data_IF_419369590928
#
_entry.id   IF_419369590928
#
_cell.length_a   1.000
_cell.length_b   1.000
_cell.length_c   1.000
_cell.angle_alpha   90.00
_cell.angle_beta   90.00
_cell.angle_gamma   90.00
#
_symmetry.space_group_name_H-M   'P 1'
#
loop_
_entity.id
_entity.type
_entity.pdbx_description
1 polymer ?
#
# COMPACT_ATOMS: atom_id res chain seq x y z
N UNK A 1 -15.00 -7.40 8.09
CA UNK A 1 -13.84 -7.68 9.11
C UNK A 1 -15.31 -7.94 9.87
N UNK A 2 -15.05 -9.57 10.42
CA UNK A 2 -16.83 -9.76 11.38
C UNK A 2 -16.58 -9.46 12.98
N UNK A 3 -15.09 -9.44 13.50
CA UNK A 3 -14.93 -8.81 15.11
C UNK A 3 -13.68 -8.37 15.48
N UNK A 4 -13.39 -7.19 15.89
CA UNK A 4 -12.45 -7.02 16.66
C UNK A 4 -12.73 -6.92 18.10
N UNK A 5 -12.14 -7.36 19.37
CA UNK A 5 -12.67 -7.85 20.70
C UNK A 5 -10.93 -7.24 21.25
N UNK A 6 -10.86 -6.27 22.43
CA UNK A 6 -10.10 -6.21 22.86
C UNK A 6 -10.01 -5.79 24.49
N UNK A 7 -9.21 -6.40 25.67
CA UNK A 7 -9.42 -5.94 26.87
C UNK A 7 -7.98 -5.78 27.31
N UNK A 8 -8.26 -4.53 27.90
CA UNK A 8 -6.38 -3.92 28.55
C UNK A 8 -6.37 -3.76 29.94
N UNK A 9 -5.40 -4.69 30.31
CA UNK A 9 -5.11 -4.22 32.01
C UNK A 9 -4.08 -3.51 32.20
N UNK A 10 -4.48 -2.49 32.79
CA UNK A 10 -3.20 -1.25 32.78
C UNK A 10 -2.64 -0.59 31.49
N UNK A 11 -3.42 0.08 30.96
CA UNK A 11 -3.21 1.01 29.67
C UNK A 11 -2.87 2.11 30.15
N UNK A 12 -1.60 2.84 29.72
CA UNK A 12 -0.90 3.92 30.00
C UNK A 12 -1.28 4.22 28.51
N UNK A 13 -1.88 5.44 28.60
CA UNK A 13 -2.37 6.21 26.84
C UNK A 13 -1.02 8.13 27.64
N UNK A 14 -0.76 8.46 26.40
CA UNK A 14 -0.25 9.52 26.53
C UNK A 14 -1.23 10.79 26.97
N UNK A 15 -0.81 12.00 27.50
CA UNK A 15 -1.36 12.71 28.22
C UNK A 15 -2.91 13.41 27.34
N UNK A 16 -3.87 13.68 28.31
CA UNK A 16 -5.24 13.72 27.19
C UNK A 16 -4.88 15.13 26.87
N UNK A 17 -3.67 16.37 26.85
CA UNK A 17 -3.83 17.56 26.33
C UNK A 17 -2.77 17.20 25.26
N UNK A 18 -2.07 15.94 24.96
CA UNK A 18 -2.02 15.55 23.80
C UNK A 18 -2.40 14.67 22.86
N UNK A 19 -3.68 14.74 23.01
CA UNK A 19 -4.96 13.87 22.10
C UNK A 19 -5.35 15.33 21.14
N UNK A 20 -5.36 14.64 20.02
CA UNK A 20 -5.56 15.66 18.62
C UNK A 20 -6.85 15.30 18.12
N UNK A 21 -8.34 15.18 18.34
CA UNK A 21 -9.25 14.91 17.43
C UNK A 21 -9.35 15.01 15.84
N UNK A 22 -9.43 13.85 15.48
CA UNK A 22 -8.86 13.95 13.77
C UNK A 22 -7.58 13.96 13.16
N UNK A 23 -6.44 12.94 14.63
CA UNK A 23 -5.12 12.49 14.38
C UNK A 23 -5.29 11.42 15.10
N UNK A 24 -5.66 10.08 14.49
CA UNK A 24 -5.54 9.09 15.22
C UNK A 24 -4.33 8.33 15.90
N UNK A 25 -2.98 8.99 15.13
CA UNK A 25 -1.71 8.86 15.99
C UNK A 25 -1.37 9.94 17.30
N UNK A 26 -2.61 10.58 17.61
CA UNK A 26 -2.53 11.46 18.87
C UNK A 26 -2.41 11.37 19.88
N UNK A 27 -3.41 9.73 20.07
CA UNK A 27 -4.05 8.84 21.02
C UNK A 27 -2.56 7.55 20.93
N UNK A 28 -1.60 7.62 21.93
CA UNK A 28 -0.75 6.39 21.90
C UNK A 28 -0.81 5.69 22.99
N UNK A 29 -0.50 4.33 22.51
CA UNK A 29 -0.55 3.20 23.85
C UNK A 29 0.92 3.44 24.57
N UNK A 30 1.00 4.13 25.47
CA UNK A 30 2.55 4.38 26.40
C UNK A 30 3.17 2.81 26.62
N UNK A 31 2.47 2.24 27.38
CA UNK A 31 2.17 1.01 27.92
C UNK A 31 0.64 -0.07 28.54
N UNK A 32 1.30 -1.06 28.07
CA UNK A 32 -0.04 -1.85 28.47
C UNK A 32 0.78 -3.37 29.28
N UNK A 33 0.56 -3.53 30.28
CA UNK A 33 0.92 -4.44 31.53
C UNK A 33 0.36 -6.12 30.67
N UNK A 34 -1.29 -6.17 30.26
CA UNK A 34 -1.32 -6.79 29.79
C UNK A 34 -2.54 -6.62 28.36
N UNK A 35 -2.64 -6.98 27.34
CA UNK A 35 -3.82 -7.10 26.10
C UNK A 35 -4.27 -8.89 26.05
N UNK A 36 -5.71 -8.66 26.31
CA UNK A 36 -6.29 -10.03 25.62
C UNK A 36 -6.98 -9.49 24.59
N UNK A 37 -6.77 -10.05 23.17
CA UNK A 37 -7.37 -9.53 21.81
C UNK A 37 -7.96 -10.87 21.05
N UNK A 38 -8.84 -10.39 19.91
CA UNK A 38 -9.52 -10.93 19.20
C UNK A 38 -9.93 -10.47 18.24
N UNK A 39 -9.28 -10.67 17.05
CA UNK A 39 -9.76 -10.50 15.29
C UNK A 39 -10.33 -11.62 14.46
N UNK A 40 -10.93 -11.30 13.92
CA UNK A 40 -11.72 -12.43 13.35
C UNK A 40 -12.13 -11.81 11.78
N UNK A 41 -11.19 -12.03 10.71
CA UNK A 41 -11.56 -11.72 9.47
C UNK A 41 -11.77 -12.77 8.53
N UNK A 42 -13.06 -12.32 7.55
CA UNK A 42 -13.49 -13.18 6.74
C UNK A 42 -12.98 -13.77 6.00
N UNK A 43 -12.94 -14.29 5.43
CA UNK A 43 -12.33 -14.54 3.78
C UNK A 43 -13.49 -13.97 2.47
N UNK A 44 -14.65 -14.07 2.91
CA UNK A 44 -15.19 -13.04 2.36
C UNK A 44 -14.96 -11.81 2.23
N UNK A 45 -14.51 -11.08 3.50
CA UNK A 45 -14.40 -9.48 3.47
C UNK A 45 -12.98 -9.46 3.01
N UNK A 46 -12.07 -10.29 2.83
CA UNK A 46 -10.49 -10.47 2.10
C UNK A 46 -11.46 -10.47 0.65
N UNK A 47 -12.11 -11.06 -0.17
CA UNK A 47 -12.61 -10.93 -1.46
C UNK A 47 -13.22 -9.98 -2.02
N UNK A 48 -14.08 -9.87 -1.13
CA UNK A 48 -14.95 -8.49 -1.63
C UNK A 48 -13.71 -7.04 -1.48
N UNK A 49 -12.41 -7.08 -0.63
CA UNK A 49 -11.53 -6.43 -0.77
C UNK A 49 -11.28 -6.23 -2.04
N UNK A 50 -10.63 -7.62 -2.16
CA UNK A 50 -9.64 -8.45 -3.86
C UNK A 50 -10.20 -8.11 -4.90
N UNK A 51 -11.69 -7.78 -5.12
CA UNK A 51 -12.68 -7.92 -5.63
C UNK A 51 -12.95 -6.35 -6.54
N UNK A 52 -12.19 -5.39 -5.39
CA UNK A 52 -12.06 -4.48 -5.56
C UNK A 52 -10.88 -3.05 -6.34
N UNK A 53 -10.04 -4.94 -6.49
CA UNK A 53 -8.91 -4.43 -7.41
C UNK A 53 -9.28 -4.75 -8.81
N UNK A 54 -10.07 -3.59 -9.49
CA UNK A 54 -10.56 -4.27 -11.07
C UNK A 54 -9.07 -4.06 -11.68
N UNK A 55 -9.12 -5.42 -12.47
CA UNK A 55 -7.59 -5.62 -13.86
C UNK A 55 -9.20 -6.43 -14.83
N UNK A 56 -9.23 -5.68 -15.57
CA UNK A 56 -9.82 -5.99 -17.01
C UNK A 56 -9.71 -7.00 -17.75
N UNK A 57 -8.43 -7.84 -17.13
CA UNK A 57 -7.79 -8.62 -17.57
C UNK A 57 -6.87 -9.90 -16.35
N UNK A 58 -7.94 -9.76 -15.39
CA UNK A 58 -7.64 -10.64 -14.51
C UNK A 58 -8.17 -10.88 -13.26
N UNK A 59 -7.88 -11.62 -12.38
CA UNK A 59 -8.69 -11.45 -10.72
C UNK A 59 -7.82 -11.97 -9.75
N UNK A 60 -7.78 -11.79 -8.61
CA UNK A 60 -7.35 -12.77 -7.35
C UNK A 60 -8.37 -12.66 -6.11
N UNK A 61 -8.26 -13.79 -6.12
CA UNK A 61 -9.26 -14.47 -4.81
C UNK A 61 -8.03 -15.52 -4.18
N UNK A 62 -8.70 -15.24 -2.60
CA UNK A 62 -7.86 -16.12 -1.30
C UNK A 62 -9.27 -17.02 -1.13
N UNK A 63 -8.82 -18.61 -0.92
CA UNK A 63 -9.67 -19.49 0.02
C UNK A 63 -8.90 -19.37 1.45
N UNK A 64 -9.66 -19.50 2.69
CA UNK A 64 -9.07 -19.83 3.51
C UNK A 64 -9.47 -21.90 3.56
N UNK A 65 -8.16 -22.25 4.01
CA UNK A 65 -7.98 -23.80 4.40
C UNK A 65 -7.86 -23.91 5.74
N UNK A 66 -8.19 -25.25 6.33
CA UNK A 66 -7.61 -25.29 8.07
C UNK A 66 -5.90 -25.02 8.04
N UNK A 67 -5.91 -24.06 8.54
CA UNK A 67 -4.61 -23.83 8.80
C UNK A 67 -3.52 -23.76 7.86
N UNK A 68 -4.30 -23.30 6.66
CA UNK A 68 -3.45 -22.57 5.18
C UNK A 68 -4.64 -21.69 4.69
N UNK A 69 -3.20 -21.11 3.45
CA UNK A 69 -4.45 -20.05 2.27
C UNK A 69 -4.20 -20.53 1.20
N UNK A 70 -5.13 -20.62 -0.02
CA UNK A 70 -4.72 -20.65 -0.93
C UNK A 70 -5.32 -19.07 -1.63
N UNK A 71 -4.21 -18.64 -2.05
CA UNK A 71 -4.35 -17.49 -2.71
C UNK A 71 -4.15 -17.94 -4.79
N UNK A 72 -5.41 -17.31 -5.57
CA UNK A 72 -5.60 -17.84 -6.56
C UNK A 72 -5.35 -16.47 -7.33
N UNK A 73 -4.95 -16.95 -8.34
CA UNK A 73 -5.19 -15.43 -9.46
C UNK A 73 -5.37 -15.89 -10.99
N UNK A 74 -5.99 -15.60 -11.57
CA UNK A 74 -6.46 -15.57 -13.11
C UNK A 74 -5.72 -14.10 -13.73
N UNK A 75 -4.76 -14.25 -14.92
CA UNK A 75 -4.41 -13.40 -16.21
C UNK A 75 -4.83 -13.68 -17.40
N UNK A 76 -5.78 -13.17 -17.83
CA UNK A 76 -5.82 -13.09 -19.40
C UNK A 76 -4.84 -12.68 -20.17
N UNK A 77 -3.76 -13.20 -21.12
CA UNK A 77 -2.59 -12.98 -22.27
C UNK A 77 -2.99 -13.14 -23.37
N UNK A 78 -2.45 -12.58 -24.20
CA UNK A 78 -2.20 -13.15 -25.64
C UNK A 78 -2.15 -14.33 -26.01
N UNK A 79 -1.68 -15.23 -25.02
CA UNK A 79 -1.15 -16.88 -25.42
C UNK A 79 -2.69 -17.38 -24.85
N UNK A 80 -3.28 -16.77 -24.16
CA UNK A 80 -4.85 -17.53 -23.18
C UNK A 80 -4.51 -17.32 -21.91
N UNK A 81 -5.25 -18.16 -20.87
CA UNK A 81 -5.51 -17.25 -19.95
C UNK A 81 -4.35 -18.47 -18.58
N UNK A 82 -3.66 -17.53 -17.87
CA UNK A 82 -2.72 -17.84 -16.71
C UNK A 82 -3.48 -18.02 -15.72
N UNK A 83 -3.21 -19.17 -14.69
CA UNK A 83 -3.56 -19.55 -13.91
C UNK A 83 -2.81 -19.68 -12.87
N UNK A 84 -2.57 -18.76 -11.36
CA UNK A 84 -1.67 -19.03 -10.88
C UNK A 84 -2.25 -19.25 -9.26
N UNK A 85 -1.79 -20.39 -8.65
CA UNK A 85 -2.32 -20.65 -7.36
C UNK A 85 -0.94 -21.14 -6.23
N UNK A 86 -0.97 -20.36 -5.76
CA UNK A 86 -0.30 -20.32 -4.22
C UNK A 86 -0.72 -20.98 -2.97
N UNK A 87 -0.71 -22.11 -2.42
CA UNK A 87 -0.83 -22.49 -1.10
C UNK A 87 0.26 -22.36 -0.31
N UNK A 88 -0.22 -21.97 1.30
CA UNK A 88 0.81 -22.24 2.03
C UNK A 88 0.53 -22.08 3.65
N UNK A 89 0.56 -22.52 4.09
CA UNK A 89 0.75 -22.36 6.27
C UNK A 89 1.32 -21.21 6.80
N UNK A 90 0.25 -20.24 6.78
CA UNK A 90 0.35 -19.04 7.58
C UNK A 90 0.60 -19.42 9.51
N UNK A 91 0.97 -19.03 9.99
CA UNK A 91 2.11 -18.96 11.18
C UNK A 91 2.66 -17.62 12.04
N UNK A 92 2.89 -17.97 13.41
CA UNK A 92 3.07 -16.97 13.69
C UNK A 92 4.14 -17.00 14.67
N UNK A 93 5.43 -16.35 13.96
CA UNK A 93 6.82 -16.25 14.72
C UNK A 93 7.25 -15.54 15.40
N UNK A 94 8.02 -15.38 16.35
CA UNK A 94 8.66 -14.57 17.41
C UNK A 94 7.20 -13.94 18.24
N UNK A 95 6.19 -14.74 18.03
CA UNK A 95 4.70 -13.95 18.46
C UNK A 95 4.51 -12.44 18.32
N UNK A 96 5.00 -12.37 16.71
CA UNK A 96 4.87 -10.87 16.31
C UNK A 96 4.78 -11.12 14.79
N UNK A 97 5.42 -11.58 14.21
CA UNK A 97 5.26 -12.14 12.31
C UNK A 97 4.44 -12.89 11.72
N UNK A 98 3.90 -12.68 10.94
CA UNK A 98 3.00 -13.50 10.04
C UNK A 98 4.00 -13.91 8.45
N UNK A 99 4.28 -14.91 9.39
CA UNK A 99 4.74 -15.66 7.90
C UNK A 99 4.08 -16.94 7.04
N UNK A 100 4.31 -17.19 5.54
CA UNK A 100 4.08 -18.51 5.05
C UNK A 100 5.06 -19.56 4.88
N UNK A 101 4.73 -20.05 5.68
CA UNK A 101 5.55 -21.76 5.42
C UNK A 101 4.97 -22.60 4.53
N UNK A 102 5.74 -23.32 4.36
CA UNK A 102 5.49 -24.69 2.77
C UNK A 102 5.04 -24.35 1.99
N UNK A 103 5.14 -23.15 1.29
CA UNK A 103 4.70 -22.26 0.17
C UNK A 103 4.57 -23.19 -1.01
N UNK A 104 3.76 -23.94 -1.60
CA UNK A 104 3.63 -24.57 -3.37
C UNK A 104 2.70 -23.58 -4.11
N UNK A 105 3.19 -23.35 -5.23
CA UNK A 105 3.29 -22.72 -6.24
C UNK A 105 3.05 -23.39 -7.46
N UNK A 106 1.62 -22.58 -8.38
CA UNK A 106 1.04 -24.23 -9.10
C UNK A 106 1.14 -22.73 -10.05
N UNK A 107 1.10 -23.20 -11.49
CA UNK A 107 1.04 -22.17 -12.88
C UNK A 107 0.24 -23.48 -13.51
N UNK A 108 -1.07 -22.97 -14.27
CA UNK A 108 -1.74 -23.46 -15.04
C UNK A 108 -2.18 -25.15 -14.40
N UNK A 109 -1.98 -25.33 -13.26
CA UNK A 109 -1.88 -26.57 -12.30
C UNK A 109 -0.75 -28.06 -12.82
N UNK A 110 0.56 -27.09 -12.98
CA UNK A 110 2.08 -27.59 -12.75
C UNK A 110 2.59 -27.17 -11.48
N UNK A 111 2.74 -27.82 -11.34
CA UNK A 111 3.61 -27.19 -9.94
C UNK A 111 4.96 -26.62 -10.38
N UNK A 112 5.52 -25.61 -10.17
CA UNK A 112 6.18 -24.28 -10.26
C UNK A 112 6.87 -24.13 -9.30
N UNK A 113 7.06 -24.52 -8.01
CA UNK A 113 7.54 -24.34 -6.76
C UNK A 113 8.90 -23.87 -6.67
N UNK A 114 9.85 -24.73 -7.10
CA UNK A 114 11.45 -24.40 -6.92
C UNK A 114 11.90 -23.33 -8.25
N UNK A 115 11.04 -23.03 -9.01
CA UNK A 115 11.32 -22.04 -10.07
C UNK A 115 11.14 -20.49 -8.94
N UNK A 116 10.08 -20.69 -8.31
CA UNK A 116 10.18 -18.91 -7.60
C UNK A 116 10.45 -18.84 -5.74
N UNK A 117 11.05 -20.67 -5.34
CA UNK A 117 11.59 -20.65 -4.12
C UNK A 117 12.17 -19.34 -3.33
N UNK A 118 13.20 -18.96 -4.12
CA UNK A 118 13.88 -17.72 -3.77
C UNK A 118 12.64 -16.14 -3.28
N UNK A 119 11.68 -16.29 -4.52
CA UNK A 119 10.81 -14.96 -4.29
C UNK A 119 9.54 -15.27 -3.42
N UNK A 120 9.53 -16.57 -3.07
CA UNK A 120 8.62 -16.98 -1.91
C UNK A 120 9.38 -17.01 -0.53
N UNK A 121 10.42 -16.75 -0.47
CA UNK A 121 11.23 -17.07 0.63
C UNK A 121 11.35 -15.28 1.58
N UNK A 122 11.34 -14.36 0.09
CA UNK A 122 11.86 -13.21 -0.04
C UNK A 122 10.34 -12.20 1.07
N UNK A 123 9.15 -12.74 0.46
CA UNK A 123 7.72 -12.72 1.25
C UNK A 123 7.51 -12.31 2.39
N UNK A 124 8.61 -12.97 3.18
CA UNK A 124 8.72 -13.46 4.91
C UNK A 124 9.20 -12.43 5.85
N UNK A 125 8.84 -11.37 6.49
CA UNK A 125 7.30 -11.84 7.16
C UNK A 125 6.55 -11.29 6.24
N UNK A 126 4.91 -11.66 5.96
CA UNK A 126 3.78 -11.14 5.76
C UNK A 126 3.54 -10.05 6.04
N UNK A 127 3.42 -10.01 7.29
CA UNK A 127 3.26 -8.73 8.57
C UNK A 127 3.94 -8.86 9.52
N UNK A 128 4.20 -7.63 9.78
CA UNK A 128 4.81 -7.42 11.29
C UNK A 128 3.78 -6.62 12.19
N UNK A 129 3.55 -7.25 13.28
CA UNK A 129 2.43 -7.26 14.26
C UNK A 129 2.61 -6.12 15.16
N UNK A 130 4.07 -5.27 15.22
CA UNK A 130 4.52 -4.71 15.92
C UNK A 130 3.60 -3.13 15.87
N UNK A 131 3.17 -2.93 14.64
CA UNK A 131 2.62 -1.91 13.74
C UNK A 131 0.66 -2.25 13.82
N UNK A 132 0.53 -3.27 14.67
CA UNK A 132 -1.08 -3.56 15.13
C UNK A 132 -1.63 -2.70 15.69
N UNK A 133 -2.59 -2.82 15.73
CA UNK A 133 -3.50 -1.10 16.30
C UNK A 133 -3.18 -1.90 17.65
N UNK A 134 -3.58 -3.50 17.98
CA UNK A 134 -3.66 -3.60 18.87
C UNK A 134 -2.25 -4.10 19.95
N UNK A 135 -1.85 -3.65 21.14
CA UNK A 135 -0.49 -3.83 21.18
C UNK A 135 -0.45 -5.52 21.84
N UNK A 136 0.06 -6.09 21.44
CA UNK A 136 0.37 -7.57 22.36
C UNK A 136 1.59 -8.20 22.36
N UNK A 137 2.16 -8.74 22.95
CA UNK A 137 3.29 -9.36 22.93
C UNK A 137 3.36 -10.66 22.45
N UNK A 138 2.36 -11.54 22.71
CA UNK A 138 2.11 -13.07 21.66
C UNK A 138 1.08 -13.05 20.93
N UNK A 139 0.50 -13.49 19.93
CA UNK A 139 -0.36 -13.51 18.86
C UNK A 139 -0.19 -15.14 18.52
N UNK A 140 -1.50 -15.67 18.20
CA UNK A 140 -1.69 -16.97 17.62
C UNK A 140 -2.79 -16.73 16.64
N UNK A 141 -2.31 -17.27 15.40
CA UNK A 141 -2.97 -17.39 14.30
C UNK A 141 -3.82 -18.50 14.28
N UNK A 142 -5.19 -18.40 13.68
CA UNK A 142 -5.70 -19.88 13.16
C UNK A 142 -6.22 -19.50 11.81
N UNK A 143 -6.66 -20.44 11.23
CA UNK A 143 -6.72 -20.41 9.62
C UNK A 143 -8.35 -21.57 9.83
N UNK A 144 -9.26 -21.49 9.86
CA UNK A 144 -10.17 -22.59 9.51
C UNK A 144 -11.05 -22.47 7.62
N UNK A 145 -12.08 -22.89 7.74
CA UNK A 145 -12.40 -23.04 6.10
C UNK A 145 -13.27 -21.30 6.09
N UNK A 146 -13.54 -20.25 6.35
CA UNK A 146 -14.43 -19.76 6.55
C UNK A 146 -13.91 -17.80 7.24
N UNK A 147 -13.12 -17.99 8.34
CA UNK A 147 -11.83 -16.83 9.02
C UNK A 147 -10.63 -17.84 8.96
N UNK A 148 -10.10 -16.25 8.93
CA UNK A 148 -8.73 -15.77 9.55
C UNK A 148 -8.78 -15.16 10.93
N UNK A 149 -8.37 -15.75 12.37
CA UNK A 149 -8.02 -15.38 13.55
C UNK A 149 -7.07 -15.12 13.97
N UNK A 150 -6.96 -13.90 14.48
CA UNK A 150 -5.70 -13.50 15.29
C UNK A 150 -6.12 -13.11 16.85
N UNK A 151 -5.17 -14.15 17.87
CA UNK A 151 -6.42 -14.13 19.14
C UNK A 151 -4.79 -14.09 20.15
N UNK A 152 -4.94 -13.46 20.96
CA UNK A 152 -3.78 -13.60 22.49
C UNK A 152 -4.09 -15.10 23.24
N UNK A 153 -3.30 -15.30 23.77
CA UNK A 153 -3.57 -16.76 24.50
C UNK A 153 -5.27 -16.82 25.37
N UNK A 154 -5.05 -15.73 26.00
CA UNK A 154 -6.02 -15.71 26.56
C UNK A 154 -7.38 -14.73 25.91
N UNK A 155 -8.81 -15.11 25.71
CA UNK A 155 -9.61 -14.35 25.03
C UNK A 155 -9.55 -13.15 25.88
N UNK A 156 -10.40 -12.28 25.32
CA UNK A 156 -11.13 -10.50 25.78
C UNK A 156 -12.34 -11.36 26.91
N UNK A 157 -12.50 -10.77 27.71
CA UNK A 157 -13.52 -10.92 29.04
C UNK A 157 -15.21 -10.06 28.28
N UNK A 158 -16.15 -10.26 28.42
CA UNK A 158 -16.82 -9.74 28.00
C UNK A 158 -16.70 -8.55 29.47
N UNK A 159 -17.28 -6.88 28.68
CA UNK A 159 -17.32 -6.15 29.58
C UNK A 159 -18.18 -6.00 30.93
N UNK A 160 -18.06 -6.43 31.75
CA UNK A 160 -19.23 -6.51 33.14
C UNK A 160 -19.30 -4.54 33.57
N UNK A 161 -20.76 -4.29 33.29
CA UNK A 161 -21.23 -3.05 33.89
C UNK A 161 -21.65 -2.04 33.17
N UNK A 162 -21.32 -1.11 32.67
CA UNK A 162 -22.39 -0.08 31.83
C UNK A 162 -21.35 -0.53 30.34
N UNK A 163 -22.37 -0.72 29.73
CA UNK A 163 -22.40 -1.36 27.84
C UNK A 163 -22.65 0.15 27.05
N UNK A 164 -21.51 0.88 26.68
CA UNK A 164 -21.59 2.16 25.94
C UNK A 164 -22.16 1.70 24.58
N UNK A 165 -23.16 1.40 23.81
CA UNK A 165 -22.94 1.00 22.28
C UNK A 165 -22.91 2.73 21.44
N UNK A 166 -21.88 2.94 21.19
CA UNK A 166 -21.40 4.21 19.90
C UNK A 166 -21.80 3.52 18.40
N UNK A 167 -23.18 3.72 18.29
CA UNK A 167 -23.55 3.94 17.05
C UNK A 167 -23.20 5.14 16.35
N UNK A 168 -22.27 5.28 15.15
CA UNK A 168 -21.88 5.87 14.37
C UNK A 168 -22.91 6.78 13.74
N UNK A 169 -23.28 7.84 14.68
CA UNK A 169 -23.83 8.91 13.91
C UNK A 169 -22.95 9.48 13.19
N UNK A 170 -23.60 10.13 12.55
CA UNK A 170 -22.91 11.43 11.38
C UNK A 170 -22.41 12.82 12.44
N UNK A 171 -21.68 11.99 13.27
CA UNK A 171 -20.46 12.90 13.83
C UNK A 171 -19.28 13.01 12.99
N UNK A 172 -18.72 13.53 12.12
CA UNK A 172 -17.43 14.12 11.40
C UNK A 172 -17.25 14.23 12.84
N UNK A 173 -15.75 13.20 12.52
CA UNK A 173 -14.78 13.48 13.13
C UNK A 173 -13.71 14.80 12.92
N UNK A 174 -13.63 15.33 13.67
CA UNK A 174 -13.28 16.80 12.66
C UNK A 174 -11.80 16.03 11.37
N UNK A 175 -11.63 17.12 10.39
CA UNK A 175 -10.89 16.77 9.73
C UNK A 175 -9.04 16.50 10.30
N UNK A 176 -8.55 15.20 10.26
CA UNK A 176 -7.59 15.60 10.59
C UNK A 176 -6.51 16.51 9.75
N UNK A 177 -5.32 17.04 10.70
CA UNK A 177 -5.33 18.57 10.73
C UNK A 177 -4.03 18.07 9.25
N UNK A 178 -4.53 19.13 8.45
CA UNK A 178 -3.71 18.79 7.09
C UNK A 178 -1.96 19.06 7.47
N UNK A 179 -1.10 18.62 6.45
CA UNK A 179 0.02 18.71 6.25
C UNK A 179 0.03 19.98 6.40
N UNK A 180 1.27 20.35 7.00
CA UNK A 180 1.57 21.83 7.26
C UNK A 180 2.81 22.22 5.81
N UNK A 181 2.39 22.90 5.03
CA UNK A 181 3.26 23.05 4.07
C UNK A 181 3.06 24.40 3.21
N UNK A 182 3.63 24.79 2.64
CA UNK A 182 3.83 26.53 1.48
C UNK A 182 3.84 25.55 0.39
N UNK A 183 2.88 26.08 -0.06
CA UNK A 183 2.49 25.70 -1.92
C UNK A 183 3.89 25.72 -2.69
N UNK A 184 4.43 27.48 -2.36
CA UNK A 184 5.52 28.14 -3.25
C UNK A 184 6.69 27.23 -3.18
N UNK A 185 7.09 26.24 -2.32
CA UNK A 185 8.38 25.59 -2.29
C UNK A 185 7.92 24.34 -3.18
N UNK A 186 7.30 24.01 -3.45
CA UNK A 186 7.07 23.09 -4.61
C UNK A 186 7.36 23.47 -5.94
N UNK A 187 7.78 22.73 -6.90
CA UNK A 187 8.65 23.53 -8.36
C UNK A 187 8.08 22.02 -9.50
N UNK A 188 7.81 22.47 -10.25
CA UNK A 188 7.66 21.75 -11.18
C UNK A 188 8.21 20.33 -11.78
N UNK A 189 7.90 19.57 -11.89
CA UNK A 189 8.55 18.34 -12.15
C UNK A 189 9.21 17.52 -10.69
N UNK A 190 8.90 18.03 -9.54
CA UNK A 190 9.04 17.63 -8.50
C UNK A 190 8.17 16.64 -8.42
N UNK A 191 8.33 15.70 -7.63
CA UNK A 191 7.72 13.85 -7.11
C UNK A 191 7.69 13.90 -6.33
N UNK A 192 6.03 13.26 -6.03
CA UNK A 192 5.95 13.44 -4.61
C UNK A 192 5.35 12.06 -4.34
N UNK A 193 5.83 11.35 -3.53
CA UNK A 193 5.84 9.85 -2.88
C UNK A 193 5.10 9.89 -1.62
N UNK A 194 3.71 9.16 -1.51
CA UNK A 194 3.03 9.24 -0.85
C UNK A 194 2.74 7.88 0.35
N UNK A 195 2.16 7.39 1.30
CA UNK A 195 1.61 6.44 2.25
C UNK A 195 0.58 5.99 2.48
N UNK A 196 -0.54 5.70 1.08
CA UNK A 196 -1.83 6.07 1.27
C UNK A 196 -2.46 4.87 2.45
N UNK A 197 -3.56 5.67 2.84
CA UNK A 197 -4.50 4.93 4.02
C UNK A 197 -5.69 4.30 3.17
N UNK A 198 -5.33 4.54 1.93
CA UNK A 198 -6.70 3.24 1.18
C UNK A 198 -6.32 1.86 1.16
N UNK A 199 -7.21 1.04 1.51
CA UNK A 199 -7.47 -0.40 1.70
C UNK A 199 -6.33 -0.85 0.33
N UNK A 200 -6.58 -0.65 -1.08
CA UNK A 200 -5.43 -0.68 -2.13
C UNK A 200 -4.18 -0.32 -1.71
N UNK A 201 -4.05 0.99 -0.98
CA UNK A 201 -2.48 1.17 -0.62
C UNK A 201 -1.59 0.06 0.33
N UNK A 202 -2.73 -0.12 1.29
CA UNK A 202 -2.62 -1.35 2.41
C UNK A 202 -1.86 -2.40 2.01
N UNK A 203 -2.86 -3.06 1.20
CA UNK A 203 -2.80 -4.05 0.51
C UNK A 203 -1.32 -4.42 -0.65
N UNK A 204 -1.00 -2.98 -1.54
CA UNK A 204 -0.08 -2.85 -2.27
C UNK A 204 1.42 -2.81 -1.54
N UNK A 205 1.31 -2.35 -0.49
CA UNK A 205 2.10 -2.54 0.91
C UNK A 205 2.63 -3.69 1.29
N UNK A 206 1.62 -4.30 1.91
CA UNK A 206 1.42 -5.55 2.46
C UNK A 206 2.04 -6.85 1.47
N UNK A 207 1.12 -6.85 0.48
CA UNK A 207 1.69 -7.63 -0.56
C UNK A 207 2.96 -7.72 -1.21
N UNK A 208 3.30 -6.54 -1.45
CA UNK A 208 4.33 -6.38 -2.41
C UNK A 208 5.53 -5.18 -2.19
N UNK A 209 5.43 -4.79 -0.81
CA UNK A 209 6.63 -3.95 -0.16
C UNK A 209 6.61 -4.14 1.56
N UNK A 210 7.07 -2.95 2.37
CA UNK A 210 6.65 -2.81 3.28
C UNK A 210 5.55 -1.77 3.59
N UNK A 211 4.98 -2.12 4.77
CA UNK A 211 3.53 -1.50 5.76
C UNK A 211 4.12 -0.04 4.97
N UNK A 212 4.88 0.78 5.71
CA UNK A 212 5.68 1.95 5.87
C UNK A 212 6.27 2.89 4.70
N UNK A 213 6.21 1.64 3.76
CA UNK A 213 6.57 2.52 2.39
C UNK A 213 5.88 3.19 1.79
N UNK A 214 5.96 3.76 0.57
CA UNK A 214 5.23 4.98 -0.73
C UNK A 214 4.43 3.95 -1.52
N UNK A 215 2.93 3.99 -1.59
CA UNK A 215 2.08 2.82 -2.31
C UNK A 215 1.65 3.91 -3.85
N UNK A 216 1.96 5.27 -3.74
CA UNK A 216 1.49 5.91 -4.90
C UNK A 216 2.67 6.97 -5.11
N UNK A 217 2.58 7.94 -6.27
CA UNK A 217 3.59 8.60 -6.56
C UNK A 217 3.11 9.90 -7.71
N UNK A 218 2.97 10.78 -7.55
CA UNK A 218 2.44 12.05 -8.77
C UNK A 218 3.71 13.09 -9.09
N UNK A 219 3.56 13.88 -9.94
CA UNK A 219 4.77 14.57 -10.44
C UNK A 219 3.72 15.90 -10.74
N UNK A 220 4.67 17.03 -9.82
CA UNK A 220 3.88 18.67 -9.66
C UNK A 220 4.25 19.27 -10.84
N UNK A 221 3.04 19.64 -11.23
CA UNK A 221 3.38 21.04 -11.91
C UNK A 221 2.10 22.53 -11.97
N UNK A 222 2.75 23.17 -11.88
CA UNK A 222 2.31 24.58 -11.69
C UNK A 222 1.13 24.79 -12.76
N UNK A 223 0.21 25.06 -12.46
CA UNK A 223 -0.83 26.00 -13.88
C UNK A 223 -1.58 26.55 -13.40
N UNK A 224 -2.04 28.24 -13.76
CA UNK A 224 -3.12 29.31 -13.38
C UNK A 224 -2.49 29.66 -11.95
N UNK A 225 -0.92 29.28 -11.47
CA UNK A 225 -0.95 29.64 -10.38
C UNK A 225 -0.64 29.42 -9.39
N UNK A 226 -1.16 28.06 -9.84
CA UNK A 226 -1.52 26.91 -8.31
C UNK A 226 -0.76 25.94 -8.65
N UNK A 227 0.21 24.82 -7.78
CA UNK A 227 0.66 23.72 -7.79
C UNK A 227 -0.51 23.13 -7.87
N UNK A 228 -0.43 21.78 -9.26
CA UNK A 228 -1.28 20.57 -9.21
C UNK A 228 -0.66 19.26 -9.17
N UNK A 229 -0.77 17.98 -9.03
CA UNK A 229 -0.30 17.11 -9.19
C UNK A 229 -0.86 15.88 -10.27
N UNK A 230 0.65 15.23 -10.99
CA UNK A 230 -0.39 14.66 -12.28
C UNK A 230 0.13 13.29 -12.00
N UNK A 231 -1.03 12.20 -11.82
CA UNK A 231 -0.49 11.06 -11.60
C UNK A 231 -1.78 9.58 -12.54
N UNK A 232 -1.09 8.55 -12.59
CA UNK A 232 -2.21 7.83 -12.92
C UNK A 232 -3.08 7.15 -11.62
N UNK A 233 -4.35 7.06 -11.51
CA UNK A 233 -4.95 6.41 -10.86
C UNK A 233 -5.67 5.27 -11.38
N UNK A 234 -5.98 4.49 -10.31
CA UNK A 234 -6.64 2.85 -10.55
C UNK A 234 -8.50 3.88 -10.32
N UNK A 235 -8.35 4.67 -9.72
CA UNK A 235 -9.52 5.00 -9.21
C UNK A 235 -10.61 5.61 -10.26
N UNK A 236 -9.95 6.50 -11.21
CA UNK A 236 -10.26 7.10 -12.43
C UNK A 236 -10.07 6.12 -13.68
N UNK A 237 -8.88 5.29 -13.40
CA UNK A 237 -8.72 4.41 -14.38
C UNK A 237 -7.89 4.79 -15.73
N UNK A 238 -6.89 6.43 -15.29
CA UNK A 238 -6.49 6.84 -16.20
C UNK A 238 -5.32 7.35 -15.38
N UNK A 239 -4.56 8.68 -16.13
CA UNK A 239 -3.59 9.53 -15.79
C UNK A 239 -4.60 10.93 -15.69
N UNK A 240 -4.58 11.59 -14.45
CA UNK A 240 -5.41 12.22 -13.77
C UNK A 240 -4.55 13.56 -13.27
N UNK A 241 -5.58 14.71 -12.88
CA UNK A 241 -4.56 16.31 -12.76
C UNK A 241 -5.49 16.31 -11.11
N UNK A 242 -4.61 16.79 -9.90
CA UNK A 242 -5.47 16.86 -9.01
C UNK A 242 -4.64 18.15 -8.27
N UNK A 243 -5.85 18.99 -8.00
CA UNK A 243 -4.78 19.61 -6.63
C UNK A 243 -3.92 19.52 -5.60
N UNK A 244 -2.93 20.38 -5.84
CA UNK A 244 -1.37 19.81 -4.87
C UNK A 244 -2.22 18.99 -3.58
N UNK A 245 -3.13 20.33 -2.77
CA UNK A 245 -4.12 20.03 -1.46
C UNK A 245 -4.74 18.71 -1.65
N UNK A 246 -5.28 18.02 -2.42
CA UNK A 246 -6.15 16.83 -2.56
C UNK A 246 -5.15 15.78 -2.53
N UNK A 247 -4.40 15.64 -3.46
CA UNK A 247 -3.50 15.09 -3.46
C UNK A 247 -2.06 14.54 -2.33
N UNK A 248 -2.05 15.56 -1.04
CA UNK A 248 -1.67 15.63 -0.08
C UNK A 248 -2.43 15.45 1.08
N UNK A 249 -3.87 15.31 1.17
CA UNK A 249 -5.39 14.91 1.66
C UNK A 249 -4.66 14.03 2.85
N UNK A 250 -4.72 14.72 4.15
CA UNK A 250 -4.63 13.52 5.31
C UNK A 250 -5.62 12.77 5.22
N UNK A 251 -7.02 12.74 4.92
CA UNK A 251 -7.57 11.92 4.65
C UNK A 251 -7.84 10.43 3.71
N UNK A 252 -6.57 11.18 3.07
CA UNK A 252 -6.29 10.03 2.00
C UNK A 252 -4.98 9.29 1.96
N UNK A 253 -3.73 10.07 2.80
CA UNK A 253 -2.49 10.16 2.96
C UNK A 253 -1.96 10.07 4.56
N UNK A 254 -1.14 9.11 4.92
CA UNK A 254 -0.33 9.06 6.07
C UNK A 254 0.83 9.21 6.12
N UNK A 255 1.84 9.84 5.15
CA UNK A 255 2.55 10.33 4.76
C UNK A 255 3.07 11.05 3.06
N UNK A 256 4.08 11.61 3.29
CA UNK A 256 4.33 12.21 1.84
C UNK A 256 6.24 12.44 1.82
N UNK A 257 6.33 11.93 0.79
CA UNK A 257 8.16 12.58 0.59
C UNK A 257 8.72 13.59 -0.88
N UNK A 258 9.06 14.56 -0.88
CA UNK A 258 9.16 15.11 -2.27
C UNK A 258 10.63 15.17 -2.46
N UNK A 259 10.50 14.61 -3.65
CA UNK A 259 12.18 14.54 -4.66
C UNK A 259 12.21 15.29 -5.82
N UNK A 260 13.29 16.44 -6.17
CA UNK A 260 13.81 16.76 -7.06
C UNK A 260 14.82 16.41 -8.06
N UNK A 261 14.84 16.58 -9.27
CA UNK A 261 15.92 16.35 -9.92
C UNK A 261 16.84 17.60 -9.53
N UNK A 262 18.43 16.48 -9.04
CA UNK A 262 19.74 17.84 -8.77
C UNK A 262 20.26 18.30 -10.07
N UNK A 263 20.19 19.43 -9.80
CA UNK A 263 20.90 20.47 -10.64
C UNK A 263 20.56 20.76 -12.20
N UNK A 264 19.40 20.22 -12.33
CA UNK A 264 18.71 19.78 -13.77
C UNK A 264 17.09 20.22 -13.70
N UNK A 265 16.87 21.89 -13.42
CA UNK A 265 15.86 22.46 -13.53
C UNK A 265 14.96 22.38 -15.26
N UNK A 266 15.86 22.58 -15.71
CA UNK A 266 15.07 22.20 -17.66
C UNK A 266 14.88 20.99 -17.95
N UNK A 267 15.44 20.15 -16.99
CA UNK A 267 15.12 18.84 -16.97
C UNK A 267 13.39 18.39 -16.10
N UNK A 268 13.51 19.28 -15.39
CA UNK A 268 12.28 18.73 -14.38
C UNK A 268 11.35 19.44 -14.85
N UNK A 269 11.42 20.61 -15.56
CA UNK A 269 10.17 21.46 -16.30
C UNK A 269 10.15 20.79 -17.41
N UNK A 270 10.66 20.24 -18.27
CA UNK A 270 10.54 18.87 -19.21
C UNK A 270 9.70 17.88 -18.58
N UNK A 271 9.80 17.46 -18.03
CA UNK A 271 9.57 15.97 -17.00
C UNK A 271 8.00 16.28 -16.57
N UNK A 272 7.64 17.39 -16.15
CA UNK A 272 6.76 18.11 -15.53
C UNK A 272 5.67 18.23 -17.07
N UNK A 273 5.62 18.61 -18.22
CA UNK A 273 5.59 19.19 -19.07
C UNK A 273 5.27 17.32 -20.01
N UNK A 274 5.84 16.70 -19.83
CA UNK A 274 5.57 15.27 -20.58
C UNK A 274 4.29 14.63 -19.77
N UNK A 275 4.59 14.36 -18.41
CA UNK A 275 3.30 14.12 -17.55
C UNK A 275 2.51 14.76 -17.63
N UNK A 276 2.22 16.21 -18.13
CA UNK A 276 0.86 16.66 -18.36
C UNK A 276 0.63 16.21 -19.71
N UNK A 277 1.79 16.05 -20.69
CA UNK A 277 1.05 15.51 -22.32
C UNK A 277 0.02 14.27 -22.04
N UNK A 278 0.63 13.29 -21.14
CA UNK A 278 -0.11 12.15 -20.64
C UNK A 278 -1.20 11.92 -20.30
N UNK A 279 -2.01 13.84 -19.16
CA UNK A 279 -2.85 13.90 -18.39
C UNK A 279 -4.25 14.31 -19.92
N UNK A 280 -3.51 14.91 -20.81
CA UNK A 280 -4.34 15.83 -22.01
C UNK A 280 -4.73 14.33 -23.25
N UNK A 281 -3.92 13.72 -23.04
CA UNK A 281 -4.11 12.26 -24.12
C UNK A 281 -5.23 11.34 -22.74
N UNK A 282 -5.72 11.59 -21.88
CA UNK A 282 -6.55 10.70 -21.07
C UNK A 282 -5.61 9.52 -21.20
N UNK A 283 -4.41 9.48 -21.19
CA UNK A 283 -3.69 7.73 -20.84
C UNK A 283 -3.93 7.26 -19.33
N UNK A 284 -4.56 5.17 -20.63
CA UNK A 284 -5.43 5.05 -19.49
C UNK A 284 -4.53 4.33 -18.29
N UNK A 285 -4.92 3.82 -17.37
CA UNK A 285 -4.57 3.03 -15.89
C UNK A 285 -3.98 1.90 -16.43
N UNK A 286 -2.65 1.37 -16.38
CA UNK A 286 -2.13 0.18 -16.07
C UNK A 286 -2.52 -0.66 -15.24
N UNK A 287 -3.38 -1.31 -15.11
CA UNK A 287 -3.81 -2.55 -14.23
C UNK A 287 -3.34 -3.62 -14.27
N UNK A 288 -2.54 -3.79 -14.88
CA UNK A 288 -1.66 -4.85 -15.25
C UNK A 288 0.12 -4.71 -14.79
N UNK A 289 0.39 -3.45 -14.80
CA UNK A 289 1.65 -2.88 -14.20
C UNK A 289 2.78 -3.66 -15.34
N UNK A 290 2.22 -3.70 -16.76
CA UNK A 290 3.42 -4.11 -17.43
C UNK A 290 3.76 -2.99 -18.36
N UNK A 291 5.35 -2.39 -18.15
CA UNK A 291 6.43 -1.91 -18.61
C UNK A 291 6.55 -1.67 -19.28
N UNK A 292 5.91 -2.50 -20.39
CA UNK A 292 6.12 -2.62 -22.07
C UNK A 292 5.07 -1.83 -22.73
N UNK A 293 3.87 -2.05 -22.03
CA UNK A 293 2.89 -1.17 -22.77
C UNK A 293 3.16 0.16 -22.77
N UNK A 294 3.07 0.73 -24.02
CA UNK A 294 3.35 2.65 -24.30
C UNK A 294 2.06 2.84 -23.98
N UNK A 295 0.98 2.14 -23.83
CA UNK A 295 -0.66 3.08 -24.28
C UNK A 295 -0.71 3.15 -22.76
N UNK A 296 -0.85 2.27 -22.36
CA UNK A 296 -1.22 2.55 -20.43
C UNK A 296 -0.36 2.91 -19.66
N UNK A 297 -0.61 3.44 -18.71
CA UNK A 297 0.58 3.78 -17.16
C UNK A 297 0.10 3.81 -16.01
N UNK A 298 0.84 3.26 -14.94
CA UNK A 298 0.52 3.27 -13.70
C UNK A 298 1.31 4.43 -12.85
N UNK A 299 1.84 4.42 -11.34
CA UNK A 299 1.73 5.55 -11.42
C UNK A 299 2.99 6.18 -10.78
N UNK A 300 4.21 5.07 -10.95
CA UNK A 300 5.67 5.11 -10.97
C UNK A 300 5.92 5.02 -12.21
N UNK A 301 5.32 4.43 -13.04
CA UNK A 301 6.29 4.50 -14.56
C UNK A 301 5.62 5.76 -15.34
N UNK A 302 4.48 6.50 -15.10
CA UNK A 302 4.14 7.82 -15.42
C UNK A 302 5.49 8.83 -15.08
N UNK A 303 6.08 8.69 -13.90
CA UNK A 303 7.24 9.75 -13.24
C UNK A 303 8.68 8.99 -14.46
N UNK A 304 9.16 8.24 -14.04
CA UNK A 304 10.05 7.17 -15.01
C UNK A 304 9.72 7.66 -16.73
N UNK A 305 8.64 7.24 -17.11
CA UNK A 305 8.52 7.79 -18.81
C UNK A 305 8.68 9.53 -18.97
N UNK A 306 7.89 10.04 -18.00
CA UNK A 306 7.99 11.71 -17.86
C UNK A 306 9.78 11.89 -17.78
N UNK A 307 10.61 11.86 -17.16
CA UNK A 307 11.82 11.60 -17.06
C UNK A 307 12.57 11.62 -18.42
N UNK A 308 12.55 9.66 -18.85
CA UNK A 308 13.14 9.15 -20.04
C UNK A 308 12.94 10.71 -21.21
N UNK A 309 11.43 11.10 -21.24
CA UNK A 309 11.04 12.16 -22.17
C UNK A 309 11.63 13.12 -21.82
N UNK A 310 12.30 13.65 -20.65
CA UNK A 310 13.02 14.92 -20.71
C UNK A 310 14.58 14.69 -21.11
N UNK A 311 14.94 13.70 -21.28
CA UNK A 311 16.25 12.54 -21.12
C UNK A 311 16.79 12.72 -20.04
N UNK A 312 16.15 12.25 -19.47
CA UNK A 312 16.80 11.55 -17.97
C UNK A 312 16.68 10.27 -17.55
N UNK A 313 17.69 9.72 -17.56
CA UNK A 313 17.72 8.14 -17.15
C UNK A 313 18.04 8.19 -15.75
N UNK A 314 16.61 8.43 -14.70
CA UNK A 314 16.50 7.70 -13.60
C UNK A 314 17.22 6.93 -13.01
N UNK A 315 17.45 5.63 -13.33
CA UNK A 315 18.01 4.34 -13.11
C UNK A 315 19.43 3.95 -13.71
N UNK A 316 19.81 4.66 -14.53
CA UNK A 316 21.13 3.97 -15.37
C UNK A 316 21.35 3.15 -16.25
N UNK A 317 22.15 2.50 -16.40
CA UNK A 317 22.01 1.51 -17.17
C UNK A 317 22.08 0.00 -16.51
N UNK A 318 21.57 -0.06 -15.07
CA UNK A 318 20.99 -1.04 -14.59
C UNK A 318 19.49 -0.90 -13.77
N UNK A 319 18.72 -0.64 -15.03
CA UNK A 319 17.78 -0.42 -14.98
C UNK A 319 17.02 -1.29 -14.30
N UNK A 320 16.90 -2.70 -14.85
CA UNK A 320 16.44 -4.12 -14.09
C UNK A 320 16.83 -4.37 -12.65
N UNK A 321 17.56 -3.78 -12.05
CA UNK A 321 17.46 -3.94 -10.90
C UNK A 321 16.57 -2.97 -9.44
N UNK A 322 16.01 -2.42 -10.02
CA UNK A 322 15.09 -1.31 -9.74
C UNK A 322 13.61 -1.94 -9.60
N UNK A 323 13.57 -2.72 -10.58
CA UNK A 323 12.03 -3.55 -10.90
C UNK A 323 12.01 -5.09 -9.79
N UNK A 324 10.62 -5.15 -8.88
CA UNK A 324 10.63 -6.06 -7.87
C UNK A 324 10.03 -6.98 -8.90
N UNK A 325 10.51 -8.06 -8.87
CA UNK A 325 9.74 -9.51 -9.11
C UNK A 325 8.15 -9.77 -8.38
N UNK A 326 6.92 -9.27 -8.58
CA UNK A 326 6.02 -9.22 -8.30
C UNK A 326 4.85 -10.49 -8.96
N UNK A 327 4.62 -11.43 -8.36
CA UNK A 327 3.75 -12.40 -8.47
C UNK A 327 2.54 -12.09 -9.13
N UNK A 328 2.45 -12.83 -10.33
CA UNK A 328 1.23 -12.17 -11.13
C UNK A 328 1.63 -10.89 -11.90
N UNK A 329 2.27 -10.52 -11.33
CA UNK A 329 1.97 -9.02 -12.25
C UNK A 329 3.57 -9.01 -12.60
N UNK A 330 4.35 -9.76 -12.74
CA UNK A 330 5.75 -9.40 -13.24
C UNK A 330 6.64 -8.67 -12.48
N UNK A 331 7.68 -8.21 -13.44
CA UNK A 331 8.80 -7.06 -12.71
C UNK A 331 8.07 -5.36 -13.12
N UNK A 332 8.17 -5.43 -11.35
CA UNK A 332 6.61 -3.55 -11.34
C UNK A 332 7.72 -3.08 -10.14
N UNK A 333 7.77 -1.89 -10.98
CA UNK A 333 8.55 -0.72 -10.36
C UNK A 333 7.49 0.17 -9.46
N UNK A 334 8.48 -0.23 -8.18
CA UNK A 334 7.61 0.75 -6.73
C UNK A 334 8.26 1.82 -6.67
N UNK A 335 6.47 3.11 -6.01
CA UNK A 335 7.36 4.35 -5.96
C UNK A 335 8.60 4.42 -5.29
N UNK A 336 9.30 3.38 -3.68
CA UNK A 336 10.46 3.59 -3.67
C UNK A 336 11.67 3.49 -3.60
N UNK A 337 11.59 2.62 -5.07
CA UNK A 337 12.71 2.46 -6.09
C UNK A 337 13.10 3.95 -6.29
N UNK A 338 12.55 4.79 -6.86
CA UNK A 338 12.84 6.40 -7.37
C UNK A 338 13.82 6.63 -6.12
N UNK A 339 13.90 6.59 -4.64
CA UNK A 339 14.84 6.64 -3.68
C UNK A 339 15.89 6.57 -3.67
N UNK A 340 16.22 5.76 -4.75
CA UNK A 340 17.14 5.04 -5.03
C UNK A 340 18.15 5.53 -5.78
N UNK A 341 17.41 6.08 -7.13
CA UNK A 341 17.66 7.15 -8.25
C UNK A 341 19.26 8.10 -7.38
N UNK A 342 20.30 7.89 -8.17
CA UNK A 342 21.01 9.43 -7.64
C UNK A 342 20.76 10.63 -7.81
N UNK A 343 19.62 10.56 -8.89
CA UNK A 343 19.74 11.84 -9.71
C UNK A 343 18.46 12.81 -8.91
N UNK A 344 17.71 12.46 -8.05
CA UNK A 344 16.87 12.56 -7.03
C UNK A 344 17.43 12.77 -5.55
N UNK A 345 17.18 13.92 -5.46
CA UNK A 345 17.36 14.56 -3.84
C UNK A 345 16.22 14.77 -3.11
N UNK A 346 15.83 14.05 -1.75
CA UNK A 346 14.92 14.71 -1.05
C UNK A 346 14.77 15.83 -0.82
N UNK A 347 14.12 16.88 -0.90
CA UNK A 347 13.89 18.23 -0.73
C UNK A 347 12.17 18.45 0.59
N UNK A 348 11.53 17.42 0.74
CA UNK A 348 10.97 17.90 1.99
C UNK A 348 9.85 16.56 2.48
N UNK A 349 9.72 16.50 3.59
CA UNK A 349 9.13 15.07 4.47
C UNK A 349 7.76 15.87 4.89
N UNK A 350 6.52 15.26 4.36
CA UNK A 350 5.40 15.70 5.55
C UNK A 350 4.85 14.45 6.13
N UNK A 351 4.51 14.38 7.46
CA UNK A 351 4.07 13.44 8.42
C UNK A 351 3.39 13.71 9.63
#
# INVERSE_FOLDING_TARGET
MERIAAEFSFLELNAPGEWRPGRPRSLRVKDTLRTNAEVVILEKDINDALGSFPSRRGSISIDFLPGSVLVAGKRETGFGTIRVETTGILAVEDGRKITMGNARIRINGQDQTDAFRKDIAGLDPLLDLADFPLPASRWILRVDDVSLRLSTPVPPKEAEGLTWRHEREALPLPPPEPFKFTPERFENGDIILVNGKSWRSKALLFFFSRPDDFSHSGMVRWSGGLPWVIHASPESERVEMEPLQEFLSPFEIEKAEVYRLKGNTMAAERAGRAAWGYFLEGRPFDDLFDNRDEKAMYCTELIWKACETAGVDLFGGKRSSYFSPVPFYGNVLFPSALIRSPLLEKVMTLD
#
